data_IF_162581178821
#
_entry.id   IF_162581178821
#
_cell.length_a   1.000
_cell.length_b   1.000
_cell.length_c   1.000
_cell.angle_alpha   90.00
_cell.angle_beta   90.00
_cell.angle_gamma   90.00
#
_symmetry.space_group_name_H-M   'P 1'
#
loop_
_entity.id
_entity.type
_entity.pdbx_description
1 polymer ?
#
# COMPACT_ATOMS: atom_id res chain seq x y z
N UNK A 1 20.97 18.55 19.00
CA UNK A 1 20.08 18.69 20.65
C UNK A 1 20.47 19.59 21.08
N UNK A 2 19.85 20.60 21.67
CA UNK A 2 20.43 22.19 22.31
C UNK A 2 20.66 21.30 23.49
N UNK A 3 22.22 21.95 24.05
CA UNK A 3 22.79 21.54 25.39
C UNK A 3 21.69 22.48 26.60
N UNK A 4 20.72 23.11 26.59
CA UNK A 4 20.01 24.07 27.45
C UNK A 4 19.38 23.22 28.61
N UNK A 5 19.31 23.10 29.60
CA UNK A 5 18.63 22.47 30.60
C UNK A 5 17.30 23.19 30.64
N UNK A 6 15.86 22.80 31.07
CA UNK A 6 15.20 23.26 30.99
C UNK A 6 14.94 23.99 32.65
N UNK A 7 14.04 24.80 32.81
CA UNK A 7 14.35 25.77 33.97
C UNK A 7 13.04 25.94 34.65
N UNK A 8 12.18 25.82 35.99
CA UNK A 8 11.06 26.32 36.01
C UNK A 8 10.60 27.65 35.77
N UNK A 9 11.44 28.51 35.33
CA UNK A 9 10.87 29.59 34.27
C UNK A 9 10.13 29.20 33.16
N UNK A 10 10.70 28.38 32.52
CA UNK A 10 10.65 27.61 31.07
C UNK A 10 8.84 26.84 31.18
N UNK A 11 8.51 26.49 32.42
CA UNK A 11 7.33 25.75 32.59
C UNK A 11 6.19 25.89 33.15
N UNK A 12 6.35 27.65 33.16
CA UNK A 12 5.22 28.26 33.82
C UNK A 12 3.82 28.17 32.98
N UNK A 13 3.43 27.10 31.83
CA UNK A 13 2.34 27.04 31.15
C UNK A 13 1.59 25.81 31.79
N UNK A 14 -0.28 25.85 32.42
CA UNK A 14 -0.91 24.83 32.55
C UNK A 14 -0.60 23.39 32.19
N UNK A 15 0.22 22.84 30.72
CA UNK A 15 0.16 21.68 30.23
C UNK A 15 1.37 21.30 31.36
N UNK A 16 2.10 21.69 32.04
CA UNK A 16 3.08 21.24 32.42
C UNK A 16 2.80 21.50 34.24
N UNK A 17 1.65 21.11 34.71
CA UNK A 17 1.44 21.57 35.69
C UNK A 17 1.78 20.18 36.52
N UNK A 18 3.11 20.33 37.45
CA UNK A 18 3.57 18.57 37.94
C UNK A 18 4.35 17.99 37.20
N UNK A 19 4.77 18.00 36.09
CA UNK A 19 6.15 17.73 35.37
C UNK A 19 7.16 17.64 36.06
N UNK A 20 8.01 16.87 36.15
CA UNK A 20 9.60 16.77 36.54
C UNK A 20 10.09 17.61 35.86
N UNK A 21 10.88 18.47 35.71
CA UNK A 21 11.97 19.20 35.06
C UNK A 21 12.86 18.20 34.46
N UNK A 22 13.13 17.22 35.51
CA UNK A 22 14.07 15.94 34.85
C UNK A 22 13.37 15.01 33.28
N UNK A 23 11.94 15.13 33.11
CA UNK A 23 11.31 14.74 32.39
C UNK A 23 10.91 15.44 31.15
N UNK A 24 12.11 16.75 31.12
CA UNK A 24 11.55 17.65 29.93
C UNK A 24 12.97 18.19 29.40
N UNK A 25 12.67 18.41 27.55
CA UNK A 25 13.65 18.63 27.28
C UNK A 25 13.19 20.09 26.07
N UNK A 26 14.64 20.88 25.42
CA UNK A 26 13.91 21.48 24.55
C UNK A 26 13.50 20.54 23.24
N UNK A 27 12.63 20.73 22.30
CA UNK A 27 12.66 20.03 20.95
C UNK A 27 13.20 20.93 19.50
N UNK A 28 13.38 20.64 18.49
CA UNK A 28 14.38 20.85 17.68
C UNK A 28 13.39 22.34 17.22
N UNK A 29 12.54 22.95 17.29
CA UNK A 29 11.58 24.12 17.42
C UNK A 29 12.01 25.35 18.59
N UNK A 30 12.60 24.72 19.52
CA UNK A 30 12.60 25.19 20.99
C UNK A 30 11.81 25.55 21.83
N UNK A 31 10.85 24.62 21.81
CA UNK A 31 10.07 24.43 22.72
C UNK A 31 10.17 23.69 23.84
N UNK A 32 9.83 23.94 25.09
CA UNK A 32 9.70 22.50 26.13
C UNK A 32 8.71 21.37 25.74
N UNK A 33 9.51 20.36 26.02
CA UNK A 33 8.44 18.89 25.69
C UNK A 33 8.46 18.00 26.45
N UNK A 34 7.77 16.99 27.12
CA UNK A 34 8.51 15.45 27.49
C UNK A 34 9.61 14.77 26.53
N UNK A 35 10.31 14.43 27.33
CA UNK A 35 11.03 13.37 27.06
C UNK A 35 10.57 12.05 26.75
N UNK A 36 9.29 12.02 26.93
CA UNK A 36 8.61 10.42 26.81
C UNK A 36 7.99 10.46 25.89
N UNK A 37 7.84 11.80 24.85
CA UNK A 37 7.16 11.97 23.76
C UNK A 37 7.25 11.23 23.11
N UNK A 38 8.32 10.64 22.37
CA UNK A 38 8.41 9.69 21.55
C UNK A 38 7.99 8.55 21.65
N UNK A 39 8.05 8.15 22.89
CA UNK A 39 7.21 6.45 23.32
C UNK A 39 5.94 6.87 23.23
N UNK A 40 5.48 8.01 23.56
CA UNK A 40 3.92 8.22 23.87
C UNK A 40 3.53 8.53 22.45
N UNK A 41 4.22 9.04 21.25
CA UNK A 41 3.68 9.14 20.44
C UNK A 41 4.04 7.78 19.21
N UNK A 42 5.09 6.60 19.44
CA UNK A 42 4.84 5.71 18.55
C UNK A 42 3.80 4.38 19.55
N UNK A 43 3.60 4.68 20.96
CA UNK A 43 2.20 4.14 21.24
C UNK A 43 0.93 4.62 20.46
N UNK A 44 0.47 5.61 20.40
CA UNK A 44 -0.34 6.04 19.24
C UNK A 44 -0.52 5.18 18.06
N UNK A 45 0.59 5.59 17.51
CA UNK A 45 0.94 5.01 15.85
C UNK A 45 0.85 3.23 15.95
N UNK A 46 1.05 2.72 17.06
CA UNK A 46 1.04 1.36 17.12
C UNK A 46 -0.89 0.94 17.22
N UNK A 47 -1.49 1.71 18.56
CA UNK A 47 -2.71 1.57 18.46
C UNK A 47 -3.31 1.61 16.85
N UNK A 48 -2.86 2.54 16.20
CA UNK A 48 -3.52 2.69 15.00
C UNK A 48 -3.18 2.05 13.71
N UNK A 49 -2.17 1.09 14.39
CA UNK A 49 -1.78 -0.34 13.50
C UNK A 49 -2.08 -1.24 14.29
N UNK A 50 -3.09 -1.91 14.81
CA UNK A 50 -3.11 -2.71 15.32
C UNK A 50 -3.69 -3.91 14.59
N UNK A 51 -3.00 -4.91 14.68
CA UNK A 51 -3.71 -5.96 13.97
C UNK A 51 -2.38 -6.28 12.58
N UNK A 52 -1.53 -5.23 12.57
CA UNK A 52 -0.65 -5.20 11.84
C UNK A 52 0.46 -5.74 12.17
N UNK A 53 1.61 -6.80 11.78
CA UNK A 53 2.98 -7.18 12.03
C UNK A 53 3.30 -7.49 13.40
N UNK A 54 1.52 -8.49 13.71
CA UNK A 54 1.40 -8.50 15.37
C UNK A 54 1.45 -7.83 16.46
N UNK A 55 1.17 -6.21 16.64
CA UNK A 55 1.32 -5.20 17.04
C UNK A 55 -0.34 -5.34 17.50
N UNK A 56 -0.37 -5.46 19.00
CA UNK A 56 -1.62 -5.65 19.64
C UNK A 56 -1.50 -4.57 20.73
N UNK A 57 -2.57 -3.56 21.70
CA UNK A 57 -2.51 -2.77 22.51
C UNK A 57 -1.85 -3.89 23.89
N UNK A 58 -2.39 -5.25 23.97
CA UNK A 58 -1.88 -5.68 24.86
C UNK A 58 -0.15 -6.67 24.69
N UNK A 59 0.56 -6.03 23.79
CA UNK A 59 2.01 -7.01 23.33
C UNK A 59 3.06 -5.80 23.48
N UNK A 60 3.92 -6.17 24.30
CA UNK A 60 5.24 -5.08 24.07
C UNK A 60 5.61 -4.97 22.61
N UNK A 61 6.00 -3.72 22.28
CA UNK A 61 6.50 -3.30 20.65
C UNK A 61 7.52 -3.31 20.64
N UNK A 62 8.54 -2.91 19.43
CA UNK A 62 9.61 -2.74 18.93
C UNK A 62 9.44 -1.24 18.03
N UNK A 63 10.31 -0.69 18.19
CA UNK A 63 10.24 0.26 17.02
C UNK A 63 10.13 0.02 15.90
N UNK A 64 11.01 -1.39 15.54
CA UNK A 64 11.13 -1.69 14.52
C UNK A 64 10.16 -2.45 13.88
N UNK A 65 9.18 -3.02 14.73
CA UNK A 65 7.93 -3.52 14.09
C UNK A 65 7.20 -2.82 14.07
N UNK A 66 6.75 -0.98 14.35
CA UNK A 66 6.39 -0.42 14.45
C UNK A 66 6.40 0.36 12.89
N UNK A 67 7.34 0.57 12.71
CA UNK A 67 7.90 0.87 11.64
C UNK A 67 7.73 0.09 9.89
N UNK A 68 7.66 -1.23 10.62
CA UNK A 68 7.68 -2.46 9.37
C UNK A 68 6.05 -2.00 9.12
N UNK A 69 5.12 -2.26 10.65
CA UNK A 69 4.08 -2.68 10.22
C UNK A 69 3.27 -0.98 9.52
N UNK A 70 4.02 -0.07 9.87
CA UNK A 70 3.53 1.25 8.74
C UNK A 70 4.00 1.04 7.48
N UNK A 71 5.06 0.43 7.13
CA UNK A 71 5.62 0.32 5.74
C UNK A 71 4.91 -0.71 4.98
N UNK A 72 4.14 -1.78 5.68
CA UNK A 72 2.99 -2.82 5.36
C UNK A 72 1.91 -1.94 4.77
N UNK A 73 1.38 -0.90 5.82
CA UNK A 73 0.07 -0.29 5.66
C UNK A 73 0.68 1.04 3.77
N UNK A 74 1.50 1.49 4.05
CA UNK A 74 1.96 2.08 3.13
C UNK A 74 2.02 1.19 1.62
N UNK A 75 2.68 0.37 1.79
CA UNK A 75 2.34 -0.69 0.12
C UNK A 75 1.09 -0.82 -0.03
N UNK A 76 0.17 -1.26 0.78
CA UNK A 76 -1.47 -2.00 1.04
C UNK A 76 -2.00 -0.10 0.18
N UNK A 77 -1.71 1.03 0.14
CA UNK A 77 -2.22 1.95 -0.04
C UNK A 77 -1.90 2.29 -1.39
N UNK A 78 -0.30 2.46 -1.71
CA UNK A 78 -0.05 2.49 -2.94
C UNK A 78 -0.58 1.17 -4.19
N UNK A 79 -0.66 0.31 -3.48
CA UNK A 79 -1.47 -0.85 -4.10
C UNK A 79 -2.81 -0.70 -4.56
N UNK A 80 -3.53 -0.31 -3.32
CA UNK A 80 -4.61 0.01 -3.15
C UNK A 80 -4.81 1.99 -4.67
N UNK A 81 -4.50 2.72 -4.55
CA UNK A 81 -4.49 3.39 -5.58
C UNK A 81 -4.24 2.98 -7.04
N UNK A 82 -3.22 1.83 -7.40
CA UNK A 82 -3.10 1.21 -8.15
C UNK A 82 -4.59 0.93 -9.08
N UNK A 83 -4.96 0.42 -8.03
CA UNK A 83 -6.17 -1.01 -8.62
C UNK A 83 -7.25 0.20 -8.89
N UNK A 84 -7.16 0.94 -7.98
CA UNK A 84 -8.58 1.76 -8.26
C UNK A 84 -8.70 3.07 -9.44
N UNK A 85 -7.55 3.21 -9.68
CA UNK A 85 -7.20 3.69 -10.88
C UNK A 85 -7.48 3.20 -11.89
N UNK A 86 -7.35 1.72 -12.01
CA UNK A 86 -7.63 0.69 -12.86
C UNK A 86 -8.90 -0.17 -13.28
N UNK A 87 -9.22 0.13 -12.33
CA UNK A 87 -10.57 -0.10 -12.36
C UNK A 87 -11.44 1.02 -12.78
N UNK A 88 -11.40 2.42 -11.99
CA UNK A 88 -11.92 3.69 -13.11
C UNK A 88 -11.70 4.11 -14.29
N UNK A 89 -10.74 3.81 -14.73
CA UNK A 89 -10.01 4.16 -16.29
C UNK A 89 -10.43 2.51 -17.02
N UNK A 90 -11.10 1.79 -16.58
CA UNK A 90 -11.66 0.45 -17.38
C UNK A 90 -12.44 0.95 -18.50
N UNK A 91 -11.89 0.27 -19.49
CA UNK A 91 -13.24 0.56 -20.72
C UNK A 91 -14.70 -0.38 -20.27
N UNK A 92 -15.56 -0.31 -21.08
CA UNK A 92 -16.44 -0.64 -20.68
C UNK A 92 -16.42 -2.26 -21.11
N UNK A 93 -15.93 -2.71 -22.22
CA UNK A 93 -15.45 -4.06 -22.38
C UNK A 93 -14.19 -4.24 -22.14
N UNK A 94 -13.29 -3.83 -21.71
CA UNK A 94 -12.48 -4.82 -20.85
C UNK A 94 -12.33 -6.04 -20.50
N UNK A 95 -11.67 -6.96 -19.88
CA UNK A 95 -11.93 -7.87 -19.39
C UNK A 95 -10.79 -8.61 -18.67
N UNK A 96 -9.61 -8.04 -18.78
CA UNK A 96 -8.16 -8.07 -18.44
C UNK A 96 -7.46 -7.27 -17.95
N UNK A 97 -6.50 -7.23 -17.39
CA UNK A 97 -5.41 -5.86 -17.05
C UNK A 97 -4.03 -6.34 -17.23
N UNK A 98 -3.12 -5.76 -17.65
CA UNK A 98 -1.77 -6.85 -18.22
C UNK A 98 -0.85 -5.38 -16.98
N UNK A 99 -0.48 -5.74 -15.99
CA UNK A 99 0.13 -4.84 -14.70
C UNK A 99 1.63 -4.43 -15.35
N UNK A 100 2.64 -4.68 -16.16
CA UNK A 100 3.38 -4.72 -16.75
C UNK A 100 3.86 -3.79 -17.60
N UNK A 101 3.02 -4.18 -19.16
CA UNK A 101 2.51 -3.56 -20.05
C UNK A 101 1.27 -2.48 -20.03
N UNK A 102 0.56 -2.11 -18.39
CA UNK A 102 -0.33 -1.07 -18.54
C UNK A 102 -1.27 -1.03 -19.68
N UNK A 103 -1.91 -1.93 -19.67
CA UNK A 103 -2.82 -2.03 -20.69
C UNK A 103 -4.08 -2.89 -20.69
N UNK A 104 -5.22 -2.37 -20.76
CA UNK A 104 -6.39 -3.18 -21.10
C UNK A 104 -6.13 -4.03 -22.10
N UNK A 105 -7.18 -5.42 -22.21
CA UNK A 105 -6.90 -6.70 -22.47
C UNK A 105 -8.71 -7.46 -22.63
N UNK A 106 -9.05 -7.82 -24.08
CA UNK A 106 -10.03 -8.27 -23.95
C UNK A 106 -9.89 -9.55 -25.74
N UNK A 107 -11.03 -10.15 -25.34
CA UNK A 107 -11.23 -11.11 -26.12
C UNK A 107 -10.06 -12.07 -27.13
N UNK A 108 -9.63 -12.49 -25.55
CA UNK A 108 -8.23 -13.42 -26.15
C UNK A 108 -9.05 -14.86 -26.46
N UNK A 109 -8.32 -15.21 -27.83
CA UNK A 109 -8.86 -16.47 -28.46
C UNK A 109 -8.93 -17.86 -27.58
N UNK A 110 -9.56 -17.91 -27.03
CA UNK A 110 -9.69 -19.46 -26.43
C UNK A 110 -9.35 -20.64 -26.79
N UNK A 111 -9.55 -20.96 -27.59
CA UNK A 111 -9.28 -22.40 -28.74
C UNK A 111 -7.85 -22.14 -28.66
N UNK A 112 -6.97 -21.70 -29.30
CA UNK A 112 -5.42 -21.73 -28.94
C UNK A 112 -4.64 -21.21 -27.91
N UNK A 113 -5.62 -20.67 -27.15
CA UNK A 113 -5.27 -20.85 -25.66
C UNK A 113 -4.89 -22.23 -24.95
N UNK A 114 -6.35 -22.78 -25.18
CA UNK A 114 -6.26 -23.99 -24.88
C UNK A 114 -5.23 -24.86 -25.39
N UNK A 115 -4.58 -25.05 -26.52
CA UNK A 115 -3.85 -25.83 -27.06
C UNK A 115 -2.99 -25.11 -26.63
N UNK A 116 -2.94 -23.96 -26.90
CA UNK A 116 -1.13 -23.34 -26.05
C UNK A 116 -0.79 -24.14 -24.36
N UNK A 117 -1.64 -24.16 -24.02
CA UNK A 117 -1.89 -24.75 -22.27
C UNK A 117 -1.51 -26.39 -22.38
N UNK A 118 -2.24 -27.38 -23.44
CA UNK A 118 -2.23 -28.22 -23.63
C UNK A 118 -0.45 -28.70 -24.43
N UNK A 119 0.23 -27.64 -24.73
CA UNK A 119 1.53 -28.01 -25.49
C UNK A 119 2.48 -27.03 -24.69
N UNK A 120 2.56 -26.58 -23.27
CA UNK A 120 4.11 -25.71 -22.99
C UNK A 120 5.23 -25.73 -23.36
N UNK A 121 5.79 -26.49 -23.84
CA UNK A 121 6.80 -26.73 -24.68
C UNK A 121 6.91 -26.12 -25.83
N UNK A 122 6.05 -26.19 -26.84
CA UNK A 122 5.53 -25.06 -27.84
C UNK A 122 5.42 -23.97 -27.93
N UNK A 123 6.27 -22.98 -28.85
CA UNK A 123 5.44 -21.58 -29.03
C UNK A 123 4.33 -21.46 -29.72
N UNK A 124 3.39 -20.69 -28.73
CA UNK A 124 1.83 -20.45 -28.97
C UNK A 124 1.60 -18.96 -29.07
N UNK A 125 1.27 -18.25 -29.96
CA UNK A 125 0.98 -17.31 -30.43
C UNK A 125 -0.47 -17.07 -30.68
N UNK A 126 -1.13 -16.39 -29.49
CA UNK A 126 -2.48 -16.00 -28.93
C UNK A 126 -3.03 -15.19 -29.32
N UNK A 127 -4.24 -14.73 -30.12
CA UNK A 127 -4.97 -13.20 -30.45
C UNK A 127 -5.95 -12.84 -29.11
N UNK A 128 -5.97 -11.19 -29.29
CA UNK A 128 -6.42 -10.50 -28.60
C UNK A 128 -6.35 -9.16 -29.15
N UNK A 129 -7.59 -8.78 -28.20
CA UNK A 129 -7.57 -7.08 -28.36
C UNK A 129 -6.80 -6.14 -26.92
N UNK A 130 -5.98 -5.14 -27.04
CA UNK A 130 -5.33 -4.37 -26.27
C UNK A 130 -5.87 -2.98 -26.55
N UNK A 131 -5.69 -1.72 -25.01
CA UNK A 131 -5.67 -0.82 -25.65
C UNK A 131 -5.14 -0.09 -24.57
N UNK A 132 -4.82 0.78 -24.68
CA UNK A 132 -3.26 1.96 -23.48
C UNK A 132 -4.98 2.90 -22.61
N UNK A 133 -4.74 3.13 -21.49
CA UNK A 133 -5.52 4.13 -20.92
C UNK A 133 -6.18 5.37 -21.61
N UNK A 134 -6.98 5.51 -22.27
CA UNK A 134 -7.41 6.72 -23.36
C UNK A 134 -7.57 6.26 -24.90
N UNK A 135 -7.13 4.97 -25.27
CA UNK A 135 -6.52 5.06 -26.46
C UNK A 135 -7.84 4.16 -27.26
N UNK A 136 -7.19 3.80 -28.57
CA UNK A 136 -8.51 3.12 -29.22
C UNK A 136 -8.08 1.36 -28.79
N UNK A 137 -9.14 0.32 -28.97
CA UNK A 137 -8.80 -0.91 -29.32
C UNK A 137 -7.64 -1.47 -30.16
N UNK A 138 -6.66 -1.84 -30.08
CA UNK A 138 -6.19 -2.89 -31.18
C UNK A 138 -5.88 -4.14 -31.16
N UNK A 139 -5.95 -4.90 -32.47
CA UNK A 139 -5.78 -6.50 -32.28
C UNK A 139 -4.13 -6.97 -32.43
N UNK A 140 -3.86 -7.88 -31.40
CA UNK A 140 -2.77 -8.11 -31.58
C UNK A 140 -2.27 -9.53 -31.19
N UNK A 141 -1.16 -9.92 -31.20
CA UNK A 141 -0.89 -11.63 -31.06
C UNK A 141 0.39 -11.62 -29.97
N UNK A 142 0.14 -12.84 -28.65
CA UNK A 142 0.93 -12.41 -27.97
C UNK A 142 1.68 -14.10 -27.25
N UNK A 143 2.76 -14.07 -26.61
CA UNK A 143 2.67 -15.70 -26.36
C UNK A 143 2.37 -16.01 -24.92
N UNK A 144 1.84 -17.23 -24.87
CA UNK A 144 1.05 -17.48 -23.78
C UNK A 144 1.90 -16.92 -22.10
N UNK A 145 2.60 -17.07 -22.33
CA UNK A 145 3.19 -16.20 -20.73
C UNK A 145 2.97 -15.02 -20.75
N UNK A 146 2.61 -13.86 -21.84
CA UNK A 146 1.92 -12.77 -21.59
C UNK A 146 0.43 -12.87 -21.25
N UNK A 147 -0.13 -13.85 -21.79
CA UNK A 147 -1.80 -13.90 -21.44
C UNK A 147 -1.82 -14.40 -19.95
N UNK A 148 -0.84 -15.10 -19.23
CA UNK A 148 -0.86 -15.52 -18.15
C UNK A 148 -0.37 -14.56 -17.17
N UNK A 149 0.09 -13.30 -17.50
CA UNK A 149 0.18 -12.10 -16.53
C UNK A 149 -0.84 -11.28 -16.64
N UNK A 150 -2.18 -11.39 -16.92
CA UNK A 150 -2.90 -10.96 -16.96
C UNK A 150 -4.28 -11.34 -15.95
N UNK A 151 -4.66 -9.93 -14.94
CA UNK A 151 -5.37 -10.16 -14.14
C UNK A 151 -7.00 -9.77 -14.81
N UNK A 152 -8.26 -10.52 -14.30
CA UNK A 152 -9.20 -10.26 -14.41
C UNK A 152 -9.45 -8.63 -13.99
N UNK A 153 -10.40 -7.91 -14.49
CA UNK A 153 -11.13 -6.74 -14.21
C UNK A 153 -12.36 -7.23 -12.92
N UNK A 154 -12.52 -8.04 -12.94
CA UNK A 154 -13.65 -8.87 -11.63
C UNK A 154 -12.70 -8.91 -9.95
N UNK A 155 -11.31 -10.19 -10.67
CA UNK A 155 -10.60 -9.73 -9.32
C UNK A 155 -10.32 -8.55 -8.89
N UNK A 156 -9.52 -7.78 -9.96
CA UNK A 156 -8.88 -6.34 -9.66
C UNK A 156 -10.31 -5.55 -8.79
N UNK A 157 -11.69 -5.29 -8.57
CA UNK A 157 -12.65 -5.19 -7.92
C UNK A 157 -12.99 -5.92 -6.50
N UNK A 158 -12.73 -7.30 -6.34
CA UNK A 158 -12.75 -8.25 -5.36
C UNK A 158 -11.50 -7.78 -4.29
N UNK A 159 -10.16 -7.86 -5.22
CA UNK A 159 -9.08 -7.45 -4.15
C UNK A 159 -9.09 -5.73 -3.74
N UNK A 160 -9.62 -4.49 -4.57
CA UNK A 160 -10.03 -3.78 -3.88
C UNK A 160 -10.93 -3.31 -2.56
N UNK A 161 -12.08 -4.30 -2.81
CA UNK A 161 -12.93 -4.74 -1.51
C UNK A 161 -12.48 -5.29 -0.30
N UNK A 162 -11.65 -6.61 -0.75
CA UNK A 162 -10.72 -6.65 0.51
C UNK A 162 -10.12 -5.68 1.42
N UNK A 163 -9.62 -5.20 0.54
CA UNK A 163 -8.44 -4.27 1.11
C UNK A 163 -8.90 -2.97 1.68
N UNK A 164 -10.38 -2.30 1.32
CA UNK A 164 -11.46 -1.67 1.79
C UNK A 164 -11.93 -2.31 2.97
N UNK A 165 -11.84 -3.26 3.05
CA UNK A 165 -12.37 -4.32 4.17
C UNK A 165 -11.39 -4.38 5.53
N UNK A 166 -10.30 -4.18 5.16
CA UNK A 166 -9.33 -4.57 5.88
C UNK A 166 -8.82 -6.11 6.45
N UNK A 167 -9.38 -6.49 5.65
CA UNK A 167 -9.42 -8.21 5.38
C UNK A 167 -8.23 -8.42 4.67
#
# INVERSE_FOLDING_TARGET
MNKRQVTERDIRLPQFRDAQLDDLEFDGTGEVARKDRFQTSMCKIQGMLHGVNGLSPRTSWTCEQVVEALSIKLRLIERLEKLICIDRFAPEDAEFYHFDNQCYVKKIDQDHLAIAKGEPSNPHLINFEFCETGEEWEASSGWVEYIDALVSIDVIREEIEIILRGE
#
